data_IF_965260351944
#
_entry.id   IF_965260351944
#
_cell.length_a   1.000
_cell.length_b   1.000
_cell.length_c   1.000
_cell.angle_alpha   90.00
_cell.angle_beta   90.00
_cell.angle_gamma   90.00
#
_symmetry.space_group_name_H-M   'P 1'
#
loop_
_entity.id
_entity.type
_entity.pdbx_description
1 polymer ?
#
# COMPACT_ATOMS: atom_id res chain seq x y z
N UNK A 1 -7.76 -6.49 -71.27
CA UNK A 1 -6.63 -5.69 -70.77
C UNK A 1 -6.34 -4.62 -70.06
N UNK A 2 -6.07 -4.75 -68.82
CA UNK A 2 -5.30 -4.81 -67.97
C UNK A 2 -4.71 -3.80 -66.97
N UNK A 3 -5.13 -3.24 -65.61
CA UNK A 3 -5.10 -1.75 -65.38
C UNK A 3 -4.13 -1.21 -64.90
N UNK A 4 -3.76 0.15 -65.64
CA UNK A 4 -2.12 0.33 -64.99
C UNK A 4 -1.94 1.07 -63.76
N UNK A 5 -1.08 0.39 -63.06
CA UNK A 5 -0.64 0.36 -61.82
C UNK A 5 -0.38 1.68 -61.53
N UNK A 6 -1.41 2.51 -60.50
CA UNK A 6 -1.52 3.70 -59.67
C UNK A 6 -0.22 3.08 -58.56
N UNK A 7 0.76 3.82 -58.18
CA UNK A 7 1.87 3.93 -57.15
C UNK A 7 0.98 3.89 -56.06
N UNK A 8 1.10 3.14 -54.98
CA UNK A 8 1.01 3.37 -53.82
C UNK A 8 1.66 4.85 -53.36
N UNK A 9 1.29 5.65 -53.27
CA UNK A 9 1.79 7.08 -52.84
C UNK A 9 1.71 6.26 -51.19
N UNK A 10 3.23 6.19 -50.99
CA UNK A 10 3.77 5.85 -49.02
C UNK A 10 3.51 7.46 -49.35
N UNK A 11 2.42 7.84 -48.48
CA UNK A 11 1.80 8.77 -47.22
C UNK A 11 2.80 8.13 -46.47
N UNK A 12 3.79 8.83 -46.38
CA UNK A 12 3.98 9.15 -44.70
C UNK A 12 3.35 8.84 -43.46
N UNK A 13 2.61 7.78 -43.51
CA UNK A 13 1.28 7.90 -42.04
C UNK A 13 2.62 7.96 -40.79
N UNK A 14 2.86 9.69 -40.36
CA UNK A 14 3.75 9.92 -39.31
C UNK A 14 2.97 9.73 -38.57
N UNK A 15 2.81 8.26 -37.63
CA UNK A 15 1.81 8.70 -36.67
C UNK A 15 3.43 9.18 -35.72
N UNK A 16 2.39 10.16 -35.71
CA UNK A 16 3.61 11.18 -33.99
C UNK A 16 2.51 9.97 -33.09
N UNK A 17 3.20 9.32 -32.42
CA UNK A 17 2.92 8.94 -30.85
C UNK A 17 3.45 10.39 -30.14
N UNK A 18 2.19 11.50 -30.01
CA UNK A 18 2.01 12.58 -29.14
C UNK A 18 1.49 11.39 -28.12
N UNK A 19 2.59 11.02 -27.43
CA UNK A 19 2.37 10.78 -26.17
C UNK A 19 1.80 11.61 -25.17
N UNK A 20 0.30 11.55 -25.08
CA UNK A 20 -0.59 12.76 -24.05
C UNK A 20 -0.13 12.40 -23.13
N UNK A 21 0.89 13.04 -22.02
CA UNK A 21 0.96 13.31 -20.95
C UNK A 21 0.95 14.98 -20.92
N UNK A 22 0.23 15.24 -21.65
CA UNK A 22 -0.19 16.66 -20.74
C UNK A 22 -0.49 16.60 -19.71
N UNK A 23 -0.01 17.17 -18.72
CA UNK A 23 -0.73 17.18 -17.58
C UNK A 23 -1.51 18.18 -17.64
N UNK A 24 -2.94 18.29 -18.03
CA UNK A 24 -3.58 19.36 -17.62
C UNK A 24 -3.55 19.67 -16.11
N UNK A 25 -2.80 21.21 -15.89
CA UNK A 25 -2.83 21.31 -14.54
C UNK A 25 -4.12 21.87 -14.05
N UNK A 26 -5.23 20.37 -13.66
CA UNK A 26 -6.30 19.79 -12.57
C UNK A 26 -5.14 20.24 -12.00
N UNK A 27 -5.12 21.75 -11.03
CA UNK A 27 -4.87 21.62 -9.75
C UNK A 27 -5.75 20.64 -9.29
N UNK A 28 -4.70 19.78 -8.58
CA UNK A 28 -5.17 18.52 -7.57
C UNK A 28 -5.58 19.38 -6.21
N UNK A 29 -6.05 19.36 -5.91
CA UNK A 29 -6.78 19.82 -4.40
C UNK A 29 -5.80 18.90 -3.57
N UNK A 30 -5.02 19.99 -2.66
CA UNK A 30 -3.77 19.30 -1.92
C UNK A 30 -4.85 18.31 -1.44
N UNK A 31 -4.52 17.04 -1.95
CA UNK A 31 -4.69 15.30 -1.04
C UNK A 31 -4.78 15.97 0.74
N UNK A 32 -5.93 16.12 1.35
CA UNK A 32 -5.46 16.32 2.63
C UNK A 32 -5.52 14.83 2.92
N UNK A 33 -4.31 15.13 3.67
CA UNK A 33 -3.08 13.95 4.28
C UNK A 33 -4.49 13.59 4.80
N UNK A 34 -5.16 12.61 4.84
CA UNK A 34 -5.96 11.62 5.75
C UNK A 34 -4.73 11.09 6.45
N UNK A 35 -4.19 12.21 7.30
CA UNK A 35 -3.38 11.55 8.01
C UNK A 35 -3.58 10.19 8.47
N UNK A 36 -2.81 9.13 7.91
CA UNK A 36 -2.75 8.03 8.16
C UNK A 36 -2.97 7.16 9.50
N UNK A 37 -4.07 7.10 9.72
CA UNK A 37 -4.32 7.52 11.07
C UNK A 37 -3.59 6.21 11.87
N UNK A 38 -2.45 6.48 12.58
CA UNK A 38 -1.51 6.11 12.90
C UNK A 38 -1.90 4.88 13.87
N UNK A 39 -1.90 3.23 13.39
CA UNK A 39 -2.75 2.64 14.49
C UNK A 39 -1.56 2.77 15.98
N UNK A 40 -2.66 2.57 16.84
CA UNK A 40 -2.25 3.22 18.13
C UNK A 40 -1.50 1.68 18.69
N UNK A 41 -0.33 2.30 19.09
CA UNK A 41 0.25 1.06 19.87
C UNK A 41 0.66 0.78 21.24
N UNK A 42 0.07 -0.17 22.00
CA UNK A 42 0.06 -0.73 23.45
C UNK A 42 1.40 -1.61 23.64
N UNK A 43 1.91 -1.40 24.76
CA UNK A 43 2.99 -1.94 25.22
C UNK A 43 2.65 -2.96 26.37
N UNK A 44 3.32 -4.19 26.07
CA UNK A 44 2.88 -5.23 27.10
C UNK A 44 3.68 -5.89 27.49
N UNK A 45 4.00 -6.19 28.75
CA UNK A 45 5.21 -7.02 29.37
C UNK A 45 4.26 -8.11 29.24
N UNK A 46 5.64 -8.92 29.12
CA UNK A 46 5.66 -10.61 28.93
C UNK A 46 5.60 -11.18 30.63
N UNK A 47 4.67 -11.89 31.32
CA UNK A 47 4.33 -12.48 32.61
C UNK A 47 5.55 -13.36 32.87
N UNK A 48 5.73 -14.28 31.30
CA UNK A 48 6.83 -15.33 31.64
C UNK A 48 8.53 -15.25 31.85
N UNK A 49 8.99 -14.25 31.09
CA UNK A 49 10.02 -13.39 30.97
C UNK A 49 10.52 -12.24 30.83
N UNK A 50 8.99 -11.50 31.11
CA UNK A 50 9.54 -9.70 31.54
C UNK A 50 9.90 -9.18 30.07
N UNK A 51 10.05 -9.42 29.22
CA UNK A 51 10.27 -8.82 28.12
C UNK A 51 9.21 -8.06 27.93
N UNK A 52 9.55 -6.49 27.75
CA UNK A 52 8.77 -5.49 26.64
C UNK A 52 8.36 -5.73 25.28
N UNK A 53 7.26 -5.57 24.96
CA UNK A 53 7.20 -5.19 23.52
C UNK A 53 5.59 -4.43 23.46
N UNK A 54 5.70 -3.85 21.86
CA UNK A 54 4.75 -3.21 21.82
C UNK A 54 4.11 -4.15 20.26
N UNK A 55 2.49 -3.85 20.72
CA UNK A 55 2.01 -4.28 20.17
C UNK A 55 0.56 -3.52 19.37
N UNK A 56 -0.13 -3.85 18.32
CA UNK A 56 -1.03 -2.93 17.66
C UNK A 56 -2.29 -3.09 19.00
N UNK A 57 -3.20 -2.13 19.29
CA UNK A 57 -4.18 -1.93 19.77
C UNK A 57 -5.26 -3.25 19.18
N UNK A 58 -5.23 -3.60 20.70
CA UNK A 58 -6.41 -4.83 20.20
C UNK A 58 -7.92 -4.13 20.15
N UNK A 59 -9.21 -5.05 18.84
CA UNK A 59 -9.93 -3.84 19.07
C UNK A 59 -11.16 -5.15 20.17
N UNK A 60 -10.53 -5.60 20.76
CA UNK A 60 -10.96 -6.96 21.55
C UNK A 60 -10.88 -6.80 23.33
N UNK A 61 -11.45 -6.10 24.04
CA UNK A 61 -11.55 -6.33 25.49
C UNK A 61 -10.90 -7.52 25.96
N UNK A 62 -11.00 -8.45 25.42
CA UNK A 62 -9.80 -10.01 25.75
C UNK A 62 -9.14 -10.51 24.60
N UNK A 63 -8.02 -10.78 24.70
CA UNK A 63 -7.45 -10.73 23.77
C UNK A 63 -5.66 -11.73 24.26
N UNK A 64 -4.98 -12.79 23.51
CA UNK A 64 -3.91 -13.33 23.88
C UNK A 64 -3.06 -12.38 22.83
N UNK A 65 -1.65 -12.61 23.87
CA UNK A 65 -0.63 -11.85 23.52
C UNK A 65 0.77 -13.13 23.36
N UNK A 66 1.27 -13.43 22.17
CA UNK A 66 2.14 -14.78 22.41
C UNK A 66 3.45 -13.29 22.42
N UNK A 67 4.92 -14.11 23.42
CA UNK A 67 5.63 -13.73 23.22
C UNK A 67 6.57 -13.68 22.36
N UNK A 68 6.93 -12.61 21.48
CA UNK A 68 7.44 -12.37 20.05
C UNK A 68 9.85 -13.06 20.14
N UNK A 69 9.46 -13.05 21.82
CA UNK A 69 10.66 -13.78 21.80
C UNK A 69 11.07 -14.69 22.20
N UNK A 70 11.87 -15.71 20.87
CA UNK A 70 11.64 -16.67 20.28
C UNK A 70 12.05 -18.20 21.48
N UNK A 71 12.51 -17.87 22.22
CA UNK A 71 12.78 -18.76 23.33
C UNK A 71 11.80 -18.75 23.98
N UNK A 72 11.08 -17.88 24.41
CA UNK A 72 9.75 -17.70 25.46
C UNK A 72 8.53 -18.00 24.98
N UNK A 73 8.29 -17.82 24.00
CA UNK A 73 6.78 -18.71 22.79
C UNK A 73 5.58 -18.44 24.02
N UNK A 74 5.30 -17.44 25.44
CA UNK A 74 4.71 -17.90 26.08
C UNK A 74 3.29 -17.01 25.83
N UNK A 75 2.15 -17.28 26.16
CA UNK A 75 1.05 -16.85 25.51
C UNK A 75 -0.02 -15.92 26.92
N UNK A 76 -0.03 -14.79 26.83
CA UNK A 76 -0.50 -14.47 27.93
C UNK A 76 -1.84 -13.84 27.37
N UNK A 77 -2.66 -14.17 28.41
CA UNK A 77 -4.09 -14.13 28.25
C UNK A 77 -4.59 -12.47 28.91
N UNK A 78 -4.61 -11.23 28.02
CA UNK A 78 -5.39 -10.14 29.06
C UNK A 78 -6.81 -10.20 28.81
N UNK A 79 -7.83 -9.31 29.91
CA UNK A 79 -9.13 -9.47 30.12
C UNK A 79 -9.30 -10.93 30.81
N UNK A 80 -9.38 -9.81 32.13
CA UNK A 80 -10.82 -10.87 33.35
C UNK A 80 -11.96 -11.40 32.81
#
# INVERSE_FOLDING_TARGET
>A
MGLKQSKIKEEKESYEDQVGWTVTQQILEPYEDLEAQEAEVVTHQCSMCGSIMQIPQPKRERYKVICAYSECGHEDVIGG
#
